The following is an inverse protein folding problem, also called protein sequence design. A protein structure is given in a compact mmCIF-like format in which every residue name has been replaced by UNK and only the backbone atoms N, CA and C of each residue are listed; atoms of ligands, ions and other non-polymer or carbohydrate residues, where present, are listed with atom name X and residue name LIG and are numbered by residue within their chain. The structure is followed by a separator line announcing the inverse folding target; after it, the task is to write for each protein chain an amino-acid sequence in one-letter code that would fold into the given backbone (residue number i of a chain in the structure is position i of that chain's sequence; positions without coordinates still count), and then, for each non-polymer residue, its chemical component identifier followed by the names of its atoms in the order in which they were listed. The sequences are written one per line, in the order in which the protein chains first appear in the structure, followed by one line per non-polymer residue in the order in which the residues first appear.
data_IF_311643445513
#
_entry.id   IF_311643445513
#
_cell.length_a   1.000
_cell.length_b   1.000
_cell.length_c   1.000
_cell.angle_alpha   90.00
_cell.angle_beta   90.00
_cell.angle_gamma   90.00
#
_symmetry.space_group_name_H-M   'P 1'
#
loop_
_entity.id
_entity.type
_entity.pdbx_description
1 polymer ?
#
# COMPACT_ATOMS: atom_id res chain seq x y z
N UNK A 1 -5.82 -18.90 -14.80
CA UNK A 1 -4.50 -17.70 -14.92
C UNK A 1 -5.01 -16.42 -15.11
N UNK A 2 -5.35 -15.60 -14.47
CA UNK A 2 -5.88 -14.30 -14.50
C UNK A 2 -4.58 -13.04 -14.75
N UNK A 3 -3.59 -13.24 -15.17
CA UNK A 3 -2.50 -11.99 -14.84
C UNK A 3 -1.86 -12.38 -16.49
N UNK A 4 -2.54 -11.53 -17.17
CA UNK A 4 -1.96 -11.30 -18.51
C UNK A 4 -1.22 -10.45 -18.90
N UNK A 5 0.22 -11.30 -19.24
CA UNK A 5 1.55 -10.94 -19.74
C UNK A 5 1.66 -10.15 -20.92
N UNK A 6 0.61 -10.47 -21.84
CA UNK A 6 0.44 -9.85 -23.75
C UNK A 6 -0.47 -8.44 -23.32
N UNK A 7 -0.78 -7.78 -22.09
CA UNK A 7 -1.45 -6.65 -22.02
C UNK A 7 -0.23 -5.72 -21.14
N UNK A 8 0.75 -5.34 -21.29
CA UNK A 8 1.45 -4.68 -19.75
C UNK A 8 1.95 -3.09 -20.01
N UNK A 9 1.88 -2.45 -19.49
CA UNK A 9 2.07 -0.90 -19.14
C UNK A 9 3.50 -1.50 -18.34
N UNK A 10 4.41 -0.60 -18.30
CA UNK A 10 5.54 -0.41 -18.21
C UNK A 10 6.01 0.79 -16.90
N UNK A 11 6.71 0.37 -16.16
CA UNK A 11 7.06 1.29 -15.10
C UNK A 11 8.49 1.29 -14.84
N UNK A 12 8.63 2.86 -15.25
CA UNK A 12 10.72 3.26 -15.10
C UNK A 12 10.76 3.25 -13.39
N UNK A 13 11.37 2.25 -12.70
CA UNK A 13 11.68 2.20 -11.50
C UNK A 13 12.99 3.52 -11.17
N UNK A 14 13.22 4.03 -12.52
CA UNK A 14 13.93 5.39 -12.05
C UNK A 14 13.36 6.68 -11.87
N UNK A 15 12.61 6.69 -12.75
CA UNK A 15 11.73 7.68 -12.43
C UNK A 15 10.52 8.06 -11.08
N UNK A 16 9.90 6.51 -11.05
CA UNK A 16 9.20 5.83 -10.75
C UNK A 16 7.44 6.75 -10.96
N UNK A 17 7.66 7.18 -11.83
CA UNK A 17 6.43 7.88 -12.75
C UNK A 17 5.99 6.97 -14.26
N UNK A 18 5.17 6.64 -14.19
CA UNK A 18 4.69 5.99 -15.19
C UNK A 18 5.43 6.68 -16.31
N UNK A 19 6.06 6.44 -17.53
CA UNK A 19 6.88 7.13 -18.37
C UNK A 19 6.08 6.65 -19.68
N UNK A 20 4.93 7.37 -20.03
CA UNK A 20 4.82 6.96 -21.61
C UNK A 20 6.04 7.13 -22.68
N UNK A 21 7.11 7.42 -22.59
CA UNK A 21 8.20 8.07 -23.36
C UNK A 21 9.40 6.82 -23.35
N UNK A 22 9.34 6.11 -24.53
CA UNK A 22 10.50 5.23 -24.64
C UNK A 22 10.11 3.78 -23.61
N UNK A 23 10.73 3.67 -23.87
CA UNK A 23 11.02 1.92 -23.73
C UNK A 23 12.67 1.62 -23.33
N UNK A 24 13.07 1.75 -21.82
CA UNK A 24 14.11 1.77 -20.99
C UNK A 24 14.40 0.23 -20.77
N UNK A 25 15.87 -0.49 -21.08
CA UNK A 25 15.98 -2.15 -20.26
C UNK A 25 15.75 -2.17 -19.25
N UNK A 26 15.48 -0.84 -18.44
CA UNK A 26 15.12 -1.15 -16.85
C UNK A 26 13.77 -0.90 -16.21
N UNK A 27 12.92 -0.91 -17.81
CA UNK A 27 11.38 -0.68 -17.36
C UNK A 27 10.75 -2.38 -16.52
N UNK A 28 10.38 -2.25 -15.57
CA UNK A 28 9.28 -3.53 -14.91
C UNK A 28 8.04 -3.08 -15.96
N UNK A 29 7.96 -4.31 -16.74
CA UNK A 29 6.70 -4.87 -17.17
C UNK A 29 5.67 -5.20 -16.50
N UNK A 30 4.33 -4.37 -16.22
CA UNK A 30 3.19 -4.61 -15.01
C UNK A 30 2.06 -5.31 -16.26
N UNK A 31 1.83 -6.49 -15.80
CA UNK A 31 0.91 -7.06 -16.57
C UNK A 31 -0.74 -6.80 -16.21
N UNK A 32 -1.57 -7.05 -16.77
CA UNK A 32 -3.26 -6.84 -16.21
C UNK A 32 -2.98 -7.70 -15.40
N UNK A 33 -4.51 -7.82 -14.87
CA UNK A 33 -4.68 -9.22 -13.86
C UNK A 33 -6.43 -9.02 -13.64
N UNK A 34 -6.74 -10.02 -14.32
CA UNK A 34 -8.24 -9.90 -14.51
C UNK A 34 -9.22 -8.81 -15.17
N UNK A 35 -9.93 -8.34 -14.75
CA UNK A 35 -11.22 -6.97 -15.88
C UNK A 35 -10.49 -5.76 -15.09
N UNK A 36 -9.76 -5.62 -14.22
CA UNK A 36 -9.39 -4.01 -13.34
C UNK A 36 -8.12 -4.08 -13.09
N UNK A 37 -7.16 -4.91 -12.54
CA UNK A 37 -5.90 -4.63 -12.43
C UNK A 37 -5.05 -4.54 -13.60
N UNK A 38 -4.29 -3.67 -13.61
CA UNK A 38 -3.19 -2.58 -14.70
C UNK A 38 -3.19 -0.95 -14.60
N UNK A 39 -1.97 -0.60 -15.09
CA UNK A 39 -2.35 0.87 -15.05
C UNK A 39 -2.96 0.75 -16.62
N UNK A 40 -4.19 1.86 -16.53
CA UNK A 40 -4.87 2.08 -17.63
C UNK A 40 -5.80 0.90 -18.18
N UNK A 41 -5.78 -0.02 -17.39
CA UNK A 41 -6.73 -1.41 -17.93
C UNK A 41 -7.89 -1.23 -17.05
N UNK A 42 -9.05 -1.93 -17.49
CA UNK A 42 -10.26 -1.61 -17.09
C UNK A 42 -11.04 -1.92 -17.60
N UNK A 43 -12.54 -2.69 -17.02
CA UNK A 43 -13.11 -3.55 -17.97
C UNK A 43 -13.01 -4.86 -19.04
N UNK A 44 -11.09 -5.15 -18.66
CA UNK A 44 -10.74 -6.09 -19.64
C UNK A 44 -10.23 -5.51 -20.95
N UNK A 45 -9.86 -4.29 -21.33
CA UNK A 45 -9.46 -3.42 -21.93
C UNK A 45 -8.41 -2.07 -21.38
N UNK A 46 -7.92 -2.47 -22.20
CA UNK A 46 -7.31 -1.05 -22.33
C UNK A 46 -7.51 0.02 -22.70
N UNK A 47 -7.86 1.49 -21.64
CA UNK A 47 -8.31 2.88 -21.85
C UNK A 47 -9.54 2.87 -21.90
N UNK A 48 -10.24 1.22 -20.84
CA UNK A 48 -11.84 1.44 -21.16
C UNK A 48 -12.24 2.10 -20.10
N UNK A 49 -13.43 2.15 -20.14
CA UNK A 49 -14.50 2.73 -18.81
C UNK A 49 -14.98 1.89 -17.41
N UNK A 50 -14.99 2.18 -16.65
CA UNK A 50 -15.06 1.63 -15.48
C UNK A 50 -16.30 1.41 -15.22
N UNK A 51 -17.30 0.43 -15.39
CA UNK A 51 -18.40 0.17 -15.27
C UNK A 51 -18.93 0.44 -13.88
N UNK A 52 -20.14 1.16 -13.67
CA UNK A 52 -20.76 1.46 -12.32
C UNK A 52 -21.90 0.46 -11.61
N UNK A 53 -22.51 0.33 -10.60
CA UNK A 53 -22.77 -0.16 -10.27
C UNK A 53 -22.86 -1.30 -9.43
N UNK A 54 -23.38 -2.29 -9.14
CA UNK A 54 -23.45 -3.14 -7.55
C UNK A 54 -22.85 -4.58 -8.66
N UNK A 55 -23.20 -4.53 -9.63
CA UNK A 55 -23.43 -5.95 -10.84
C UNK A 55 -22.16 -5.31 -12.02
N UNK A 56 -20.77 -4.91 -12.15
CA UNK A 56 -20.47 -4.65 -13.36
C UNK A 56 -20.40 -5.24 -14.20
N UNK A 57 -20.18 -5.09 -15.67
CA UNK A 57 -19.70 -6.00 -16.39
C UNK A 57 -19.03 -5.26 -17.64
N UNK A 58 -17.63 -6.13 -17.80
CA UNK A 58 -17.37 -7.50 -17.05
C UNK A 58 -17.49 -7.49 -15.35
N UNK A 59 -17.76 -8.64 -14.69
CA UNK A 59 -17.68 -8.70 -12.81
C UNK A 59 -16.69 -8.98 -12.96
N UNK A 60 -15.81 -8.39 -11.83
CA UNK A 60 -14.52 -8.83 -10.59
C UNK A 60 -14.21 -10.12 -10.92
N UNK A 61 -13.04 -10.70 -11.53
CA UNK A 61 -12.82 -12.01 -11.47
C UNK A 61 -13.00 -12.56 -10.37
N UNK A 62 -12.24 -12.59 -9.31
CA UNK A 62 -12.28 -12.16 -8.26
C UNK A 62 -12.14 -11.44 -6.64
N UNK A 63 -11.93 -11.70 -5.45
CA UNK A 63 -11.66 -10.07 -4.82
C UNK A 63 -10.15 -9.16 -5.18
N UNK A 64 -9.06 -9.92 -5.32
CA UNK A 64 -8.34 -9.22 -5.62
C UNK A 64 -8.69 -7.97 -7.10
N UNK A 65 -9.31 -8.66 -7.94
CA UNK A 65 -9.99 -8.00 -8.99
C UNK A 65 -11.04 -6.30 -8.55
N UNK A 66 -11.39 -7.34 -7.46
CA UNK A 66 -12.50 -6.41 -6.76
C UNK A 66 -11.98 -5.07 -6.29
N UNK A 67 -10.94 -5.20 -5.77
CA UNK A 67 -9.92 -4.13 -5.18
C UNK A 67 -9.79 -2.83 -6.17
N UNK A 68 -9.45 -3.13 -7.09
CA UNK A 68 -8.88 -2.78 -8.34
C UNK A 68 -10.40 -1.86 -9.36
N UNK A 69 -10.95 -2.75 -9.58
CA UNK A 69 -12.39 -2.21 -9.85
C UNK A 69 -12.84 -1.12 -8.53
N UNK A 70 -12.97 -1.31 -7.56
CA UNK A 70 -13.38 -0.17 -6.87
C UNK A 70 -12.55 1.04 -6.63
N UNK A 71 -11.49 0.93 -6.87
CA UNK A 71 -10.03 1.96 -6.93
C UNK A 71 -10.34 2.72 -8.27
N UNK A 72 -10.41 2.17 -9.37
CA UNK A 72 -10.94 2.67 -10.93
C UNK A 72 -11.86 3.22 -10.70
N UNK A 73 -12.82 2.47 -9.88
CA UNK A 73 -14.19 4.07 -9.79
C UNK A 73 -13.94 5.24 -9.82
N UNK A 74 -13.49 5.10 -8.79
CA UNK A 74 -13.04 6.78 -7.89
C UNK A 74 -12.64 7.56 -9.54
N UNK A 75 -11.21 7.23 -9.79
CA UNK A 75 -10.47 7.57 -10.84
C UNK A 75 -12.05 7.77 -12.09
N UNK A 76 -12.93 7.01 -12.37
CA UNK A 76 -13.62 6.99 -13.75
C UNK A 76 -14.15 8.83 -13.34
N UNK A 77 -14.82 8.37 -11.57
CA UNK A 77 -15.56 9.52 -10.76
C UNK A 77 -14.75 11.07 -11.42
N UNK A 78 -13.76 11.35 -11.21
CA UNK A 78 -12.89 12.11 -11.62
C UNK A 78 -12.76 12.45 -12.97
N UNK A 79 -12.50 11.66 -13.57
CA UNK A 79 -12.77 11.71 -15.14
C UNK A 79 -13.60 12.45 -15.81
N UNK A 80 -14.75 11.63 -15.48
CA UNK A 80 -16.48 12.13 -15.47
C UNK A 80 -16.84 13.15 -15.01
N UNK A 81 -16.03 14.30 -14.28
CA UNK A 81 -16.17 15.28 -13.52
C UNK A 81 -17.02 15.32 -12.49
N UNK A 82 -17.70 14.24 -12.04
CA UNK A 82 -18.23 14.04 -10.67
C UNK A 82 -17.64 14.32 -9.30
N UNK A 83 -16.77 14.26 -9.00
CA UNK A 83 -15.76 15.04 -7.95
C UNK A 83 -15.36 16.29 -8.30
N UNK A 84 -15.73 17.15 -7.11
CA UNK A 84 -15.50 18.88 -7.08
C UNK A 84 -14.11 18.60 -7.63
N UNK A 85 -13.44 20.06 -8.27
CA UNK A 85 -11.92 20.16 -8.79
C UNK A 85 -11.10 20.08 -7.53
N UNK A 86 -11.64 20.86 -6.05
CA UNK A 86 -10.57 21.33 -5.12
C UNK A 86 -10.70 19.99 -4.39
N UNK A 87 -11.89 18.84 -4.23
CA UNK A 87 -11.55 17.31 -3.66
C UNK A 87 -10.94 16.46 -4.69
N UNK A 88 -10.18 16.48 -5.57
CA UNK A 88 -9.62 15.42 -6.39
C UNK A 88 -8.55 15.06 -5.96
N UNK A 89 -7.60 16.10 -4.95
CA UNK A 89 -6.38 15.50 -4.97
C UNK A 89 -6.68 14.48 -3.46
N UNK A 90 -7.64 14.74 -2.43
CA UNK A 90 -8.04 13.68 -1.56
C UNK A 90 -8.46 12.55 -2.28
N UNK A 91 -9.25 12.53 -2.84
CA UNK A 91 -10.20 11.55 -3.46
C UNK A 91 -9.32 10.44 -4.17
N UNK A 92 -8.37 10.96 -5.14
CA UNK A 92 -7.22 10.21 -5.41
C UNK A 92 -6.29 9.20 -4.73
N UNK A 93 -5.76 10.18 -3.30
CA UNK A 93 -5.15 9.99 -2.53
C UNK A 93 -5.85 8.80 -1.52
N UNK A 94 -7.23 9.40 -1.06
CA UNK A 94 -7.73 8.16 -0.24
C UNK A 94 -8.18 6.75 -1.25
N UNK A 95 -8.24 7.02 -2.37
CA UNK A 95 -8.82 5.47 -3.28
C UNK A 95 -7.52 4.71 -3.48
N UNK A 96 -6.15 5.28 -3.51
CA UNK A 96 -4.92 4.77 -3.33
C UNK A 96 -4.04 4.00 -2.63
N UNK A 97 -4.36 4.71 -1.34
CA UNK A 97 -4.61 4.17 0.17
C UNK A 97 -5.62 3.27 0.81
N UNK A 98 -6.65 3.07 0.17
CA UNK A 98 -7.53 2.32 0.16
C UNK A 98 -7.39 0.80 -0.47
N UNK A 99 -7.05 0.91 -1.71
CA UNK A 99 -6.19 -0.54 -2.74
C UNK A 99 -4.96 -0.82 -1.56
N UNK A 100 -4.31 0.03 -1.72
CA UNK A 100 -2.70 -0.43 -0.64
C UNK A 100 -3.36 -1.15 0.29
N UNK A 101 -4.26 -0.83 1.56
CA UNK A 101 -4.79 -1.33 2.45
C UNK A 101 -5.47 -2.53 2.45
N UNK A 102 -6.28 -2.42 1.14
CA UNK A 102 -7.30 -3.67 0.94
C UNK A 102 -6.22 -4.97 0.55
N UNK A 103 -5.36 -4.56 -0.45
CA UNK A 103 -4.13 -5.57 -1.03
C UNK A 103 -3.61 -6.25 0.28
N UNK A 104 -3.04 -5.34 1.04
CA UNK A 104 -2.45 -5.84 2.17
C UNK A 104 -3.10 -6.49 3.09
N UNK A 105 -4.73 -6.43 3.43
CA UNK A 105 -5.33 -7.42 3.90
C UNK A 105 -5.58 -8.46 3.28
N UNK A 106 -5.73 -8.70 1.77
CA UNK A 106 -5.61 -9.80 1.03
C UNK A 106 -4.90 -10.70 1.17
N UNK A 107 -3.10 -10.15 1.67
CA UNK A 107 -2.06 -11.15 1.72
C UNK A 107 -1.95 -11.97 2.55
N UNK A 108 -2.67 -11.58 3.56
CA UNK A 108 -3.08 -12.60 4.69
C UNK A 108 -4.33 -13.58 4.55
N UNK A 109 -4.87 -13.92 3.55
CA UNK A 109 -5.33 -14.63 3.12
C UNK A 109 -4.80 -15.83 2.51
N UNK A 110 -5.88 -17.24 2.12
CA UNK A 110 -5.02 -17.90 0.98
C UNK A 110 -5.28 -17.37 -0.72
N UNK A 111 -4.00 -16.63 -1.26
CA UNK A 111 -3.97 -16.56 -2.31
C UNK A 111 -3.59 -17.17 -3.12
N UNK A 112 -4.26 -17.76 -4.42
CA UNK A 112 -3.42 -18.28 -5.60
C UNK A 112 -1.75 -17.72 -5.57
N UNK A 113 -0.84 -18.29 -6.06
CA UNK A 113 0.48 -17.82 -6.51
C UNK A 113 0.54 -16.20 -7.19
N UNK A 114 -0.11 -16.63 -8.39
CA UNK A 114 -0.81 -15.52 -9.49
C UNK A 114 -1.17 -14.21 -8.98
N UNK A 115 -2.04 -14.36 -8.54
CA UNK A 115 -2.97 -13.55 -7.19
C UNK A 115 -1.97 -12.60 -6.30
N UNK A 116 -0.88 -13.81 -5.10
CA UNK A 116 -0.04 -13.19 -4.44
C UNK A 116 1.06 -12.27 -5.27
N UNK A 117 1.20 -12.60 -6.36
CA UNK A 117 2.42 -11.85 -7.28
C UNK A 117 1.95 -10.63 -7.56
N UNK A 118 0.42 -10.46 -8.06
CA UNK A 118 0.17 -9.22 -8.71
C UNK A 118 -0.24 -8.46 -7.68
N UNK A 119 -0.95 -9.34 -6.34
CA UNK A 119 -1.10 -7.88 -4.65
C UNK A 119 -0.01 -7.58 -4.75
N UNK A 120 1.11 -8.17 -4.34
CA UNK A 120 2.40 -7.43 -3.76
C UNK A 120 2.50 -7.10 -5.26
N UNK A 121 2.68 -6.70 -6.27
CA UNK A 121 3.10 -5.64 -7.55
C UNK A 121 2.12 -4.37 -7.48
N UNK A 122 0.95 -4.90 -7.19
CA UNK A 122 -0.15 -3.58 -7.30
C UNK A 122 0.22 -2.77 -5.73
N UNK A 123 0.55 -3.27 -4.34
CA UNK A 123 0.81 -2.76 -3.57
C UNK A 123 2.18 -1.94 -3.46
N UNK A 124 3.47 -2.62 -4.04
CA UNK A 124 4.20 -1.51 -4.48
C UNK A 124 4.29 -0.53 -5.49
N UNK A 125 3.74 -0.60 -6.33
CA UNK A 125 3.31 0.34 -8.02
C UNK A 125 2.50 1.63 -7.12
N UNK A 126 1.02 1.41 -6.13
CA UNK A 126 0.78 2.25 -5.95
C UNK A 126 1.33 3.09 -4.83
N UNK A 127 2.04 2.14 -3.84
CA UNK A 127 2.51 2.84 -2.68
C UNK A 127 3.91 3.60 -3.25
N UNK A 128 4.47 3.22 -3.93
CA UNK A 128 5.36 4.44 -4.53
C UNK A 128 5.02 4.88 -5.39
N UNK A 129 3.72 4.94 -5.62
CA UNK A 129 3.08 6.54 -6.49
C UNK A 129 2.23 7.59 -4.81
N UNK A 130 1.56 6.72 -3.85
CA UNK A 130 1.73 7.44 -2.93
C UNK A 130 2.55 8.09 -2.41
N UNK A 131 4.06 7.38 -2.15
CA UNK A 131 5.14 8.09 -1.79
C UNK A 131 5.75 9.10 -2.36
N UNK A 132 5.63 9.11 -3.84
CA UNK A 132 6.16 10.24 -4.55
C UNK A 132 5.18 11.28 -5.20
N UNK A 133 4.06 11.24 -4.85
CA UNK A 133 3.21 12.09 -5.72
C UNK A 133 2.94 13.34 -4.61
N UNK A 134 3.30 15.14 -4.84
CA UNK A 134 3.23 15.54 -3.69
C UNK A 134 1.66 15.63 -3.27
N UNK A 135 0.49 15.94 -3.57
CA UNK A 135 -0.83 15.63 -3.26
C UNK A 135 -1.38 14.26 -2.10
N UNK A 136 -0.29 13.30 -2.64
CA UNK A 136 -1.02 12.24 -1.93
C UNK A 136 0.04 12.26 -0.53
N UNK A 137 1.32 12.29 -0.62
CA UNK A 137 2.80 12.85 0.34
C UNK A 137 1.64 13.82 1.36
N UNK A 138 1.24 14.94 0.83
CA UNK A 138 0.62 15.85 1.64
C UNK A 138 -0.84 15.08 2.46
N UNK A 139 -1.45 14.28 2.00
CA UNK A 139 -2.99 13.73 2.62
C UNK A 139 -2.14 12.62 3.56
N UNK A 140 -1.17 11.62 2.89
CA UNK A 140 -0.51 11.05 4.19
C UNK A 140 -0.15 11.85 5.58
N UNK A 141 0.66 13.17 5.70
CA UNK A 141 0.95 13.94 6.67
C UNK A 141 0.07 14.21 7.19
N UNK A 142 -1.16 14.49 6.47
CA UNK A 142 -2.53 14.84 7.45
C UNK A 142 -3.21 13.52 7.89
N UNK A 143 -2.85 12.89 7.73
CA UNK A 143 -3.44 11.01 7.99
C UNK A 143 -2.67 10.02 8.96
N UNK A 144 -2.22 10.34 9.81
CA UNK A 144 -1.32 9.56 10.05
C UNK A 144 -0.73 8.15 10.25
N UNK A 145 -2.15 7.51 10.46
CA UNK A 145 -2.65 5.98 10.54
C UNK A 145 -2.63 5.43 9.18
N UNK A 146 -3.30 6.25 7.68
CA UNK A 146 -3.27 5.63 7.02
C UNK A 146 -1.53 5.67 6.57
N UNK A 147 -0.59 6.97 6.71
CA UNK A 147 0.70 6.82 6.50
C UNK A 147 1.05 5.33 7.30
N UNK A 148 0.85 4.93 8.35
CA UNK A 148 1.70 3.78 8.92
C UNK A 148 0.93 2.70 8.16
N UNK A 149 -0.40 2.26 7.88
CA UNK A 149 -0.81 1.74 7.22
C UNK A 149 -0.02 1.10 5.64
N UNK A 150 -0.12 2.18 4.81
CA UNK A 150 0.77 2.41 3.97
C UNK A 150 2.84 1.80 3.73
N UNK A 151 2.91 2.09 4.38
CA UNK A 151 4.08 1.88 5.09
C UNK A 151 4.21 0.67 5.38
N UNK A 152 3.42 0.08 6.06
CA UNK A 152 3.80 -1.35 6.78
C UNK A 152 3.22 -2.05 5.84
N UNK A 153 2.26 -2.07 4.65
CA UNK A 153 1.72 -2.81 3.27
C UNK A 153 3.19 -2.87 2.81
N UNK A 154 3.56 -1.51 2.33
CA UNK A 154 4.62 -2.02 1.17
C UNK A 154 6.30 -2.28 1.84
N UNK A 155 6.31 -2.36 3.11
CA UNK A 155 7.42 -3.03 3.56
C UNK A 155 6.98 -4.63 3.04
N UNK A 156 6.03 -4.99 3.52
CA UNK A 156 5.52 -6.15 3.24
C UNK A 156 5.52 -6.69 1.96
N UNK A 157 5.20 -6.14 1.28
CA UNK A 157 5.02 -6.42 -0.35
C UNK A 157 6.02 -6.25 -1.07
N UNK A 158 7.58 -5.93 -0.49
CA UNK A 158 8.79 -6.71 -0.80
C UNK A 158 8.89 -7.84 -1.21
N UNK A 159 9.41 -8.49 0.32
CA UNK A 159 9.42 -10.11 0.55
C UNK A 159 8.05 -10.90 -0.54
N UNK A 160 7.00 -10.63 -0.76
CA UNK A 160 5.95 -10.80 -0.84
C UNK A 160 6.11 -10.94 -2.68
N UNK A 161 6.80 -9.98 -2.91
CA UNK A 161 6.68 -10.30 -4.28
C UNK A 161 7.78 -11.06 -5.11
N UNK A 162 8.89 -11.31 -4.06
CA UNK A 162 10.17 -12.31 -4.25
C UNK A 162 9.31 -13.96 -4.52
N UNK A 163 8.73 -13.72 -3.62
CA UNK A 163 8.02 -14.93 -2.96
C UNK A 163 7.24 -15.75 -4.22
N UNK A 164 6.22 -14.63 -4.32
CA UNK A 164 5.40 -14.29 -5.73
C UNK A 164 5.90 -14.52 -7.01
N UNK A 165 6.78 -14.10 -7.34
CA UNK A 165 8.07 -13.78 -8.16
C UNK A 165 8.24 -15.69 -8.71
N UNK A 166 8.85 -16.30 -7.74
CA UNK A 166 9.74 -17.29 -7.72
C UNK A 166 8.84 -18.80 -7.88
N UNK A 167 7.26 -18.68 -7.20
CA UNK A 167 6.19 -19.63 -7.36
C UNK A 167 5.42 -19.69 -8.80
N UNK A 168 5.27 -18.46 -9.14
CA UNK A 168 4.94 -17.91 -10.25
C UNK A 168 5.67 -18.51 -11.94
N UNK A 169 6.62 -18.05 -11.69
CA UNK A 169 7.42 -17.66 -13.08
C UNK A 169 8.55 -18.67 -13.00
N UNK A 170 9.08 -18.85 -11.69
CA UNK A 170 10.26 -19.87 -11.61
C UNK A 170 11.37 -19.32 -11.82
N UNK A 171 11.99 -20.12 -13.22
CA UNK A 171 13.19 -19.94 -14.24
C UNK A 171 13.21 -18.51 -14.74
N UNK A 172 12.33 -18.65 -15.50
CA UNK A 172 12.01 -17.51 -16.14
C UNK A 172 12.12 -16.00 -15.34
N UNK A 173 11.55 -16.08 -14.46
CA UNK A 173 11.62 -15.14 -13.01
C UNK A 173 13.00 -14.09 -13.18
N UNK A 174 14.30 -14.80 -13.37
CA UNK A 174 15.70 -13.91 -13.39
C UNK A 174 15.85 -13.12 -14.42
N UNK A 175 14.93 -12.96 -15.26
CA UNK A 175 15.14 -11.60 -15.97
C UNK A 175 14.14 -10.19 -15.57
N UNK A 176 13.28 -10.26 -14.37
CA UNK A 176 12.45 -9.66 -13.75
C UNK A 176 13.28 -9.09 -12.68
N UNK A 177 13.84 -10.29 -12.22
CA UNK A 177 14.79 -9.77 -10.80
C UNK A 177 15.65 -8.94 -10.88
N UNK A 178 16.44 -8.90 -12.25
CA UNK A 178 17.34 -7.75 -11.80
C UNK A 178 16.68 -6.78 -12.03
N UNK A 179 15.72 -6.12 -13.22
CA UNK A 179 14.78 -4.62 -12.83
C UNK A 179 14.44 -4.73 -11.55
N UNK A 180 13.86 -5.86 -10.82
CA UNK A 180 13.60 -5.35 -9.53
C UNK A 180 14.26 -4.72 -8.66
N UNK A 181 15.60 -5.61 -8.29
CA UNK A 181 16.84 -5.27 -7.22
C UNK A 181 16.76 -3.74 -7.97
N UNK A 182 16.51 -3.49 -8.76
CA UNK A 182 17.18 -1.64 -8.80
C UNK A 182 15.91 -1.16 -8.30
N UNK A 183 14.94 -1.64 -8.21
CA UNK A 183 13.51 -0.77 -7.96
C UNK A 183 13.67 -0.94 -6.37
N UNK A 184 13.73 -2.24 -5.67
CA UNK A 184 13.81 -2.67 -4.41
C UNK A 184 15.03 -1.56 -3.66
N UNK A 185 15.88 -1.29 -4.28
CA UNK A 185 17.04 -0.24 -4.05
C UNK A 185 16.55 0.94 -3.72
N UNK A 186 15.79 1.63 -5.09
CA UNK A 186 15.69 3.08 -5.11
C UNK A 186 14.18 2.94 -3.96
N UNK A 187 13.33 2.37 -4.24
CA UNK A 187 11.72 2.13 -2.97
C UNK A 187 12.53 2.07 -1.51
N UNK A 188 13.07 1.04 -1.47
CA UNK A 188 13.59 1.39 -0.23
C UNK A 188 14.47 2.45 0.32
N UNK A 189 15.28 3.26 -0.75
CA UNK A 189 15.67 4.51 -0.18
C UNK A 189 14.45 5.87 0.07
N UNK A 190 13.91 5.38 -0.52
CA UNK A 190 12.46 6.75 -0.87
C UNK A 190 11.52 6.37 -0.04
N UNK A 191 11.14 4.93 0.56
CA UNK A 191 10.06 4.76 1.79
C UNK A 191 10.81 5.10 3.17
N UNK A 192 12.75 4.89 3.13
CA UNK A 192 13.31 5.83 4.12
C UNK A 192 13.23 6.90 4.08
N UNK A 193 13.20 7.85 3.62
CA UNK A 193 12.59 9.52 3.20
C UNK A 193 11.52 10.13 3.64
N UNK A 194 10.52 8.82 3.14
CA UNK A 194 9.28 9.06 3.28
C UNK A 194 8.77 8.53 5.12
N UNK A 195 9.38 7.55 5.57
CA UNK A 195 9.45 7.55 7.34
C UNK A 195 10.20 8.58 7.76
N UNK A 196 11.04 8.78 7.19
CA UNK A 196 11.92 10.51 8.14
C UNK A 196 11.43 11.56 7.85
N UNK A 197 10.22 12.16 6.82
CA UNK A 197 9.15 12.83 6.93
C UNK A 197 8.04 12.63 7.65
N UNK A 198 7.56 11.52 7.80
CA UNK A 198 6.34 11.73 8.82
C UNK A 198 7.14 12.01 10.74
N UNK A 199 8.08 11.76 10.96
CA UNK A 199 8.88 11.83 12.23
C UNK A 199 8.48 10.36 12.59
N UNK A 200 10.26 9.65 13.05
CA UNK A 200 9.58 8.44 13.68
C UNK A 200 8.46 8.21 14.80
N UNK A 201 7.97 7.76 14.80
CA UNK A 201 6.66 7.52 15.86
C UNK A 201 7.81 7.68 17.29
N UNK A 202 7.15 9.00 17.70
CA UNK A 202 7.87 9.72 19.37
C UNK A 202 7.41 8.57 20.13
N UNK A 203 9.11 7.69 20.39
CA UNK A 203 9.19 6.66 21.82
C UNK A 203 8.53 6.85 22.52
N UNK A 204 7.23 6.66 22.96
CA UNK A 204 6.62 7.41 23.95
C UNK A 204 7.49 7.34 25.22
N UNK A 205 7.81 8.87 25.41
CA UNK A 205 8.27 9.51 26.24
C UNK A 205 8.34 8.73 27.56
N UNK A 206 9.43 8.03 28.22
CA UNK A 206 9.36 7.51 29.32
C UNK A 206 9.22 8.34 30.29
N UNK A 207 7.96 8.54 30.83
CA UNK A 207 7.69 9.16 31.74
C UNK A 207 7.88 8.52 33.18
N UNK A 208 9.12 9.31 33.23
CA UNK A 208 10.01 8.80 34.75
C UNK A 208 8.46 9.45 35.76
N UNK A 209 8.19 7.87 36.11
CA UNK A 209 7.38 7.69 37.18
C UNK A 209 8.56 7.29 38.19
N UNK A 210 9.00 8.81 38.73
CA UNK A 210 9.72 8.60 40.15
C UNK A 210 8.96 8.04 41.49
N UNK A 211 9.66 6.48 41.89
CA UNK A 211 8.67 5.92 42.77
C UNK A 211 8.24 7.15 43.55
N UNK A 212 7.61 7.20 44.20
CA UNK A 212 7.20 8.20 45.79
C UNK A 212 7.16 7.19 46.65
N UNK A 213 8.12 7.12 47.36
CA UNK A 213 8.83 6.80 48.44
C UNK A 213 7.42 7.39 49.51
N UNK A 214 6.56 6.52 49.50
CA UNK A 214 5.56 6.59 50.71
C UNK A 214 5.76 6.34 52.17
N UNK A 215 6.83 7.39 52.92
CA UNK A 215 6.92 7.16 54.36
C UNK A 215 6.03 6.66 54.54
N UNK A 216 5.78 5.61 55.32
CA UNK A 216 4.37 4.70 56.52
C UNK A 216 4.73 5.67 57.63
N UNK A 217 4.53 6.86 57.63
CA UNK A 217 4.40 7.18 59.22
C UNK A 217 3.63 6.00 60.21
N UNK A 218 4.70 5.37 61.07
CA UNK A 218 4.72 4.76 61.97
C UNK A 218 3.66 5.40 63.45
N UNK A 219 2.75 5.24 63.60
CA UNK A 219 2.17 5.86 64.54
C UNK A 219 2.41 4.62 65.84
N UNK A 220 2.50 4.97 66.85
CA UNK A 220 2.60 4.26 68.28
C UNK A 220 1.47 3.84 68.91
N UNK A 221 1.74 2.54 69.11
CA UNK A 221 0.43 1.75 70.15
C UNK A 221 0.39 2.46 71.55
N UNK A 222 -0.57 3.10 71.54
CA UNK A 222 -1.20 3.28 72.88
C UNK A 222 -1.30 2.21 73.52
N UNK A 223 -1.34 1.96 74.52
CA UNK A 223 -1.49 0.72 75.47
C UNK A 223 -2.26 1.04 76.52
N UNK A 224 -3.51 0.84 76.88
CA UNK A 224 -4.30 0.53 77.81
C UNK A 224 -3.92 -0.22 78.49
N UNK A 225 -4.30 0.42 79.93
CA UNK A 225 -3.85 -1.01 81.62
C UNK A 225 -5.53 -1.43 81.77
N UNK A 226 -5.06 -2.58 81.95
CA UNK A 226 -6.27 -3.32 82.62
C UNK A 226 -6.68 -2.94 83.83
N UNK A 227 -7.80 -2.74 84.57
CA UNK A 227 -8.42 -2.64 85.98
C UNK A 227 -9.51 -3.44 85.98
N UNK A 228 -9.32 -4.54 86.81
CA UNK A 228 -10.18 -5.13 87.67
C UNK A 228 -11.53 -5.43 87.31
#
# INVERSE_FOLDING_TARGET
MFINWDVTARFDPNSLVSSTQGISTHDIPIPSYGNYGGPNYTAGVEGGTTPEGPNPTPAPVDALDTLFWQHDLVYQHVKDGLVPPQDIPNAIAKADVSLVEGLYALTKTNLDPEAFLYDALGTLTVGAKILTTPSELAYLKANPLDAGAVLTAVQAAIPNFEIGLAETLGNEARSLNGAFHVFEARFAQQLTQAMASFGAPSTPENSNISPQVSETSQQPLLTTPQHA
#
